data_IF_390574777048
#
_entry.id   IF_390574777048
#
_cell.length_a   1.000
_cell.length_b   1.000
_cell.length_c   1.000
_cell.angle_alpha   90.00
_cell.angle_beta   90.00
_cell.angle_gamma   90.00
#
_symmetry.space_group_name_H-M   'P 1'
#
loop_
_entity.id
_entity.type
_entity.pdbx_description
1 polymer ?
#
# COMPACT_ATOMS: atom_id res chain seq x y z
N UNK A 1 -1.21 -20.24 -11.92
CA UNK A 1 -1.08 -19.34 -10.53
C UNK A 1 0.35 -18.79 -10.95
N UNK A 2 0.91 -17.99 -11.04
CA UNK A 2 2.18 -17.34 -11.15
C UNK A 2 2.59 -17.85 -9.93
N UNK A 3 4.13 -18.56 -9.44
CA UNK A 3 4.46 -18.70 -8.57
C UNK A 3 6.09 -17.27 -8.41
N UNK A 4 6.02 -16.73 -7.68
CA UNK A 4 7.04 -15.26 -7.43
C UNK A 4 8.25 -16.18 -6.35
N UNK A 5 9.22 -15.83 -7.04
CA UNK A 5 10.61 -15.68 -5.84
C UNK A 5 11.16 -14.49 -5.45
N UNK A 6 11.27 -14.39 -4.01
CA UNK A 6 12.13 -13.21 -3.16
C UNK A 6 13.93 -13.54 -3.34
N UNK A 7 14.44 -12.89 -3.82
CA UNK A 7 15.61 -12.91 -3.77
C UNK A 7 16.67 -12.00 -2.64
N UNK A 8 16.16 -11.26 -2.12
CA UNK A 8 16.92 -10.73 -1.30
C UNK A 8 15.80 -9.87 -0.13
N UNK A 9 15.63 -11.33 0.66
CA UNK A 9 14.62 -10.96 2.15
C UNK A 9 15.81 -10.07 3.00
N UNK A 10 14.48 -9.25 3.47
CA UNK A 10 15.05 -8.44 4.71
C UNK A 10 16.22 -8.90 6.08
N UNK A 11 17.19 -8.47 5.92
CA UNK A 11 17.73 -8.52 7.81
C UNK A 11 16.74 -8.61 8.66
N UNK A 12 15.52 -8.98 8.94
CA UNK A 12 15.16 -8.62 10.31
C UNK A 12 15.49 -8.89 11.51
N UNK A 13 16.61 -8.52 12.73
CA UNK A 13 17.19 -9.13 13.29
C UNK A 13 16.48 -9.11 14.72
N UNK A 14 14.85 -9.07 14.63
CA UNK A 14 13.79 -9.01 15.50
C UNK A 14 12.16 -9.25 15.24
N UNK A 15 11.78 -10.38 15.75
CA UNK A 15 10.69 -10.82 15.51
C UNK A 15 9.69 -9.76 15.45
N UNK A 16 9.00 -9.10 14.64
CA UNK A 16 7.51 -8.16 14.10
C UNK A 16 6.58 -8.49 13.72
N UNK A 17 5.47 -9.02 14.57
CA UNK A 17 4.06 -9.08 13.72
C UNK A 17 3.44 -7.85 13.44
N UNK A 18 4.19 -6.93 12.60
CA UNK A 18 3.78 -5.63 12.74
C UNK A 18 3.88 -5.91 10.74
N UNK A 19 2.51 -4.93 10.07
CA UNK A 19 2.96 -5.45 8.93
C UNK A 19 4.31 -4.11 8.32
N UNK A 20 5.11 -4.59 7.16
CA UNK A 20 6.11 -4.12 7.02
C UNK A 20 5.72 -4.13 5.13
N UNK A 21 6.30 -2.98 4.71
CA UNK A 21 5.77 -2.56 2.98
C UNK A 21 7.61 -2.24 2.45
N UNK A 22 7.28 -2.62 1.23
CA UNK A 22 8.37 -2.44 0.51
C UNK A 22 7.85 -2.36 -1.04
N UNK A 23 8.39 -1.35 -2.00
CA UNK A 23 8.67 -1.85 -3.32
C UNK A 23 9.34 -3.45 -3.46
N UNK A 24 8.48 -3.46 -5.04
CA UNK A 24 9.65 -4.56 -5.41
C UNK A 24 9.81 -4.12 -6.66
N UNK A 25 11.05 -4.94 -7.42
CA UNK A 25 11.29 -4.68 -9.09
C UNK A 25 10.53 -5.31 -9.85
N UNK A 26 10.48 -5.07 -11.37
CA UNK A 26 9.97 -6.21 -12.21
C UNK A 26 10.32 -7.63 -12.25
N UNK A 27 9.35 -8.42 -12.76
CA UNK A 27 9.30 -9.93 -12.02
C UNK A 27 10.87 -10.24 -13.40
N UNK A 28 12.10 -11.24 -12.96
CA UNK A 28 12.92 -11.82 -14.20
C UNK A 28 12.94 -12.71 -13.84
N UNK A 29 12.46 -14.16 -14.91
CA UNK A 29 12.09 -15.14 -14.66
C UNK A 29 11.52 -15.83 -13.56
N UNK A 30 10.21 -15.06 -13.39
CA UNK A 30 9.59 -15.25 -11.73
C UNK A 30 10.36 -14.48 -10.76
N UNK A 31 10.84 -14.08 -10.90
CA UNK A 31 12.15 -13.81 -9.65
C UNK A 31 11.52 -12.28 -9.17
N UNK A 32 11.58 -11.78 -7.78
CA UNK A 32 11.36 -10.38 -7.51
C UNK A 32 12.52 -10.34 -6.29
N UNK A 33 12.70 -8.54 -6.41
CA UNK A 33 13.58 -7.91 -5.41
C UNK A 33 13.05 -6.99 -4.50
N UNK A 34 13.02 -6.79 -3.15
CA UNK A 34 12.99 -5.38 -2.68
C UNK A 34 13.75 -4.85 -2.84
N UNK A 35 13.12 -3.13 -3.46
CA UNK A 35 14.16 -2.38 -3.83
C UNK A 35 14.09 -1.14 -2.87
N UNK A 36 13.79 -1.24 -1.87
CA UNK A 36 14.16 -0.06 -0.79
C UNK A 36 13.81 -0.74 0.49
N UNK A 37 13.96 0.06 1.90
CA UNK A 37 13.96 -0.29 2.99
C UNK A 37 12.34 -0.63 3.44
N UNK A 38 12.31 -2.10 4.28
CA UNK A 38 11.21 -1.68 5.04
C UNK A 38 10.43 -1.43 6.05
N UNK A 39 9.60 -0.64 5.68
CA UNK A 39 9.02 0.61 6.21
C UNK A 39 7.37 0.00 6.69
N UNK A 40 6.90 -0.03 8.25
CA UNK A 40 5.02 0.16 8.55
C UNK A 40 4.95 1.95 8.54
N UNK A 41 5.65 2.70 7.93
CA UNK A 41 4.87 3.85 7.96
C UNK A 41 4.54 4.01 6.48
N UNK A 42 3.09 3.83 5.71
CA UNK A 42 2.89 4.17 4.87
C UNK A 42 3.02 5.26 3.57
N UNK A 43 3.56 6.19 4.75
CA UNK A 43 4.02 7.79 3.88
C UNK A 43 5.61 7.65 3.19
N UNK A 44 6.10 6.72 4.34
CA UNK A 44 7.51 6.50 3.67
C UNK A 44 7.59 5.81 2.38
N UNK A 45 6.96 5.26 3.03
CA UNK A 45 7.03 3.55 1.64
C UNK A 45 5.95 4.45 0.13
N UNK A 46 5.46 5.33 0.64
CA UNK A 46 4.92 6.05 -0.95
C UNK A 46 5.48 6.68 -1.54
N UNK A 47 6.50 7.54 -0.55
CA UNK A 47 7.63 8.42 -0.99
C UNK A 47 9.22 7.87 -1.21
N UNK A 48 8.95 6.23 -1.17
CA UNK A 48 10.86 5.43 -1.44
C UNK A 48 10.11 5.96 -3.19
N UNK A 49 8.98 5.40 -3.66
CA UNK A 49 8.82 5.32 -5.07
C UNK A 49 9.65 6.59 -5.80
N UNK A 50 9.75 8.17 -5.14
CA UNK A 50 10.28 9.20 -5.20
C UNK A 50 11.54 8.99 -5.99
N UNK A 51 12.71 8.18 -4.93
CA UNK A 51 14.02 7.91 -5.55
C UNK A 51 13.60 6.90 -7.04
N UNK A 52 12.73 6.36 -7.07
CA UNK A 52 12.98 5.60 -8.50
C UNK A 52 12.57 6.37 -9.53
N UNK A 53 11.34 7.25 -9.70
CA UNK A 53 10.88 7.87 -10.03
C UNK A 53 11.96 9.37 -10.50
N UNK A 54 12.67 10.04 -9.69
CA UNK A 54 13.55 11.08 -9.84
C UNK A 54 14.64 10.69 -10.23
N UNK A 55 15.03 9.70 -10.08
CA UNK A 55 16.96 9.74 -10.19
C UNK A 55 17.46 9.05 -11.60
N UNK A 56 16.24 8.49 -12.49
CA UNK A 56 16.17 8.54 -13.70
C UNK A 56 17.23 6.96 -14.22
N UNK A 57 18.13 6.61 -13.13
CA UNK A 57 19.61 5.57 -12.85
C UNK A 57 18.63 5.10 -11.99
N UNK A 58 17.54 3.52 -12.50
CA UNK A 58 16.57 2.60 -11.61
C UNK A 58 17.83 1.36 -11.19
N UNK A 59 18.50 1.70 -10.23
CA UNK A 59 19.80 0.94 -9.53
C UNK A 59 18.73 -0.04 -9.35
N UNK A 60 17.42 0.38 -8.15
CA UNK A 60 16.75 -0.99 -8.49
C UNK A 60 15.55 -1.59 -8.95
N UNK A 61 15.08 -0.83 -10.22
CA UNK A 61 14.44 -1.84 -11.17
C UNK A 61 13.33 -1.69 -10.73
N UNK A 62 12.21 -0.62 -10.10
CA UNK A 62 10.88 -0.14 -10.16
C UNK A 62 10.30 -0.31 -11.62
N UNK A 63 9.55 -0.95 -11.99
CA UNK A 63 8.45 -0.37 -13.36
C UNK A 63 7.33 0.12 -12.52
N UNK A 64 7.11 1.20 -12.88
CA UNK A 64 6.09 2.42 -12.81
C UNK A 64 4.69 1.70 -13.61
N UNK A 65 5.29 0.91 -14.61
CA UNK A 65 4.23 0.65 -14.83
C UNK A 65 3.56 -1.07 -15.01
N UNK A 66 3.95 -1.62 -14.09
CA UNK A 66 3.94 -2.79 -13.24
C UNK A 66 4.22 -2.58 -11.71
N UNK A 67 4.10 -1.87 -10.76
CA UNK A 67 4.37 -1.71 -9.26
C UNK A 67 3.71 -2.65 -8.54
N UNK A 68 4.62 -2.75 -8.14
CA UNK A 68 4.11 -4.40 -7.26
C UNK A 68 4.78 -3.46 -5.62
N UNK A 69 3.75 -4.17 -4.62
CA UNK A 69 4.15 -4.12 -3.15
C UNK A 69 4.63 -5.16 -2.42
N UNK A 70 5.13 -5.43 -1.72
CA UNK A 70 5.66 -6.51 -0.69
C UNK A 70 4.94 -5.89 0.50
N UNK A 71 4.73 -7.21 1.10
CA UNK A 71 4.16 -7.11 2.71
C UNK A 71 4.68 -8.13 3.35
N UNK A 72 5.15 -7.63 4.72
CA UNK A 72 5.93 -9.05 5.36
C UNK A 72 5.04 -8.88 6.70
N UNK A 73 5.27 -9.96 7.64
CA UNK A 73 5.87 -9.89 9.10
C UNK A 73 6.77 -10.76 9.08
N UNK A 74 7.65 -10.41 10.33
CA UNK A 74 8.67 -11.57 10.77
C UNK A 74 8.61 -11.87 12.08
N UNK A 75 8.31 -13.61 12.13
CA UNK A 75 8.35 -14.48 13.10
C UNK A 75 9.72 -14.47 13.69
N UNK A 76 10.11 -14.59 15.08
CA UNK A 76 10.84 -15.32 16.03
C UNK A 76 11.66 -16.45 15.38
N UNK A 77 12.48 -17.13 15.95
CA UNK A 77 13.42 -18.44 15.06
C UNK A 77 12.74 -19.30 16.06
N UNK A 78 12.18 -19.04 17.23
CA UNK A 78 12.06 -20.21 18.54
C UNK A 78 10.04 -21.07 17.95
N UNK A 79 9.87 -20.44 16.25
CA UNK A 79 8.47 -20.67 16.02
C UNK A 79 8.57 -22.02 15.46
N UNK A 80 8.12 -23.28 16.16
CA UNK A 80 8.40 -24.38 15.45
C UNK A 80 7.26 -24.71 14.25
N UNK A 81 7.71 -25.48 12.92
CA UNK A 81 7.18 -25.83 11.70
C UNK A 81 5.34 -25.83 11.87
N UNK A 82 4.74 -26.63 12.64
CA UNK A 82 3.60 -26.38 12.95
C UNK A 82 3.01 -25.50 13.09
N UNK A 83 3.75 -24.38 14.09
CA UNK A 83 3.26 -22.91 14.45
C UNK A 83 3.43 -21.76 13.15
N UNK A 84 4.67 -22.32 12.62
CA UNK A 84 5.47 -21.38 10.98
C UNK A 84 4.07 -21.53 10.40
N UNK A 85 3.38 -23.06 9.98
CA UNK A 85 2.66 -22.90 9.04
C UNK A 85 0.82 -22.04 9.34
N UNK A 86 1.03 -22.57 10.55
CA UNK A 86 -0.64 -21.65 11.25
C UNK A 86 -0.38 -20.10 10.82
N UNK A 87 1.18 -19.41 11.25
CA UNK A 87 0.73 -18.22 11.20
C UNK A 87 0.70 -17.93 9.77
N UNK A 88 1.50 -18.73 8.94
CA UNK A 88 1.40 -18.50 7.46
C UNK A 88 -0.14 -18.81 6.65
N UNK A 89 -0.96 -19.50 6.93
CA UNK A 89 -2.35 -19.79 6.87
C UNK A 89 -2.70 -18.20 7.66
N UNK A 90 -2.33 -17.75 8.62
CA UNK A 90 -3.02 -16.67 8.96
C UNK A 90 -3.33 -15.32 8.64
N UNK A 91 -2.03 -15.21 7.93
CA UNK A 91 -1.35 -14.39 7.50
C UNK A 91 -1.80 -13.95 5.92
N UNK A 92 -2.15 -14.80 5.41
CA UNK A 92 -2.37 -14.91 3.96
C UNK A 92 -4.26 -14.81 3.89
N UNK A 93 -4.63 -15.47 4.73
CA UNK A 93 -6.45 -15.30 4.82
C UNK A 93 -6.77 -13.87 5.65
N UNK A 94 -5.57 -13.20 6.35
CA UNK A 94 -5.36 -11.82 6.77
C UNK A 94 -5.70 -11.14 5.86
N UNK A 95 -4.89 -11.13 4.44
CA UNK A 95 -4.23 -10.20 3.43
C UNK A 95 -4.97 -10.50 2.46
N UNK A 96 -5.96 -12.07 2.10
CA UNK A 96 -7.45 -12.39 1.54
C UNK A 96 -8.24 -11.04 1.73
N UNK A 97 -8.71 -10.70 2.90
CA UNK A 97 -9.75 -9.80 3.54
C UNK A 97 -9.58 -8.80 3.27
N UNK A 98 -8.28 -8.25 3.10
CA UNK A 98 -7.92 -7.00 2.99
C UNK A 98 -8.12 -6.80 1.60
N UNK A 99 -7.18 -7.59 0.72
CA UNK A 99 -7.70 -7.33 -0.90
C UNK A 99 -9.01 -7.51 -1.21
N UNK A 100 -10.11 -8.25 -0.63
CA UNK A 100 -11.35 -8.28 -0.66
C UNK A 100 -12.21 -6.97 -0.10
N UNK A 101 -11.49 -6.26 0.64
CA UNK A 101 -11.99 -5.07 1.28
C UNK A 101 -11.77 -4.03 -0.05
N UNK A 102 -10.42 -4.40 -0.78
CA UNK A 102 -9.87 -2.97 -1.48
C UNK A 102 -11.05 -3.18 -2.91
N UNK A 103 -11.14 -4.51 -3.40
CA UNK A 103 -11.81 -5.12 -4.27
C UNK A 103 -12.96 -4.45 -4.62
N UNK A 104 -13.40 -4.38 -3.67
CA UNK A 104 -15.05 -3.66 -3.86
C UNK A 104 -14.80 -2.18 -3.92
N UNK A 105 -14.29 -1.40 -3.94
CA UNK A 105 -13.78 -0.16 -4.29
C UNK A 105 -13.17 0.01 -5.12
N UNK A 106 -12.59 -0.83 -5.73
CA UNK A 106 -11.99 -1.46 -7.49
C UNK A 106 -12.99 -1.61 -7.97
N UNK A 107 -13.83 -2.58 -7.97
CA UNK A 107 -14.65 -2.86 -8.85
C UNK A 107 -16.06 -1.76 -9.07
N UNK A 108 -16.32 -0.90 -8.08
CA UNK A 108 -17.32 0.05 -8.21
C UNK A 108 -16.94 1.18 -8.91
N UNK A 109 -15.79 1.42 -9.59
CA UNK A 109 -14.92 2.57 -9.83
C UNK A 109 -14.36 1.96 -11.13
N UNK A 110 -14.83 0.49 -12.16
CA UNK A 110 -14.49 0.06 -12.92
C UNK A 110 -12.67 -0.15 -13.01
N UNK A 111 -11.71 -0.19 -11.66
CA UNK A 111 -10.56 0.32 -11.73
C UNK A 111 -10.14 -1.75 -11.69
N UNK A 112 -9.06 -2.19 -12.57
CA UNK A 112 -8.38 -3.49 -12.16
C UNK A 112 -7.98 -3.56 -10.79
N UNK A 113 -8.54 -4.93 -10.34
CA UNK A 113 -8.93 -5.56 -9.13
C UNK A 113 -7.31 -5.75 -8.45
N UNK A 114 -7.30 -5.33 -7.20
CA UNK A 114 -6.30 -6.07 -6.25
C UNK A 114 -6.06 -7.85 -6.51
N UNK A 115 -4.67 -8.01 -6.71
CA UNK A 115 -4.58 -9.41 -6.97
C UNK A 115 -3.30 -9.60 -5.40
N UNK A 116 -3.28 -11.01 -4.86
CA UNK A 116 -2.51 -10.96 -3.65
C UNK A 116 -1.22 -12.31 -4.27
N UNK A 117 -0.10 -12.72 -4.02
CA UNK A 117 0.81 -13.50 -4.75
C UNK A 117 1.07 -14.06 -3.28
N UNK A 118 1.25 -15.22 -3.41
CA UNK A 118 2.32 -15.89 -2.50
C UNK A 118 3.61 -15.76 -3.06
N UNK A 119 4.48 -15.87 -2.20
CA UNK A 119 5.89 -15.51 -2.44
C UNK A 119 6.64 -16.71 -1.93
N UNK A 120 7.63 -17.44 -2.42
CA UNK A 120 8.46 -17.86 -1.70
C UNK A 120 9.81 -17.59 -2.18
N UNK A 121 10.65 -18.14 -0.89
CA UNK A 121 12.08 -17.51 -0.76
C UNK A 121 13.08 -18.53 -1.75
N UNK A 122 13.73 -17.82 -2.73
CA UNK A 122 15.04 -18.53 -3.31
C UNK A 122 15.78 -19.09 -2.60
N UNK A 123 16.05 -18.34 -1.02
CA UNK A 123 17.33 -18.74 -0.66
C UNK A 123 16.77 -19.16 1.42
N UNK A 124 16.86 -20.12 1.58
CA UNK A 124 16.43 -20.53 3.33
C UNK A 124 17.64 -19.83 4.46
N UNK A 125 17.05 -19.02 5.18
CA UNK A 125 18.50 -18.05 5.63
C UNK A 125 18.10 -18.75 7.10
N UNK A 126 19.37 -19.11 7.60
CA UNK A 126 19.28 -19.74 8.87
C UNK A 126 19.70 -18.97 10.23
N UNK A 127 18.89 -17.52 9.88
CA UNK A 127 19.59 -16.68 11.62
C UNK A 127 18.06 -16.18 11.52
N UNK A 128 17.48 -16.73 13.13
CA UNK A 128 17.05 -15.51 13.86
C UNK A 128 15.82 -15.32 13.29
N UNK A 129 15.14 -14.65 12.68
CA UNK A 129 13.61 -14.36 12.52
C UNK A 129 13.32 -15.15 11.06
N UNK A 130 11.81 -16.10 11.05
CA UNK A 130 11.30 -16.18 10.05
C UNK A 130 10.61 -15.34 9.40
N UNK A 131 10.31 -14.37 8.30
CA UNK A 131 9.82 -13.70 6.72
C UNK A 131 8.57 -14.43 6.73
N UNK A 132 7.32 -14.27 6.26
CA UNK A 132 6.83 -14.04 5.58
C UNK A 132 5.79 -13.28 4.95
N UNK A 133 6.09 -13.12 3.44
CA UNK A 133 6.12 -12.21 2.47
C UNK A 133 4.80 -12.60 1.70
N UNK A 134 4.07 -11.45 0.92
CA UNK A 134 3.23 -11.55 0.20
C UNK A 134 3.38 -10.73 -0.90
N UNK A 135 3.31 -10.37 -2.29
CA UNK A 135 3.00 -9.60 -3.40
C UNK A 135 1.74 -9.08 -3.41
N UNK A 136 1.38 -7.82 -3.43
CA UNK A 136 0.07 -6.92 -3.74
C UNK A 136 0.17 -6.76 -5.66
N UNK A 137 -0.39 -6.70 -6.78
CA UNK A 137 -0.70 -6.09 -7.73
C UNK A 137 -1.68 -5.47 -7.84
N UNK A 138 -1.78 -4.11 -8.14
CA UNK A 138 -2.99 -3.51 -8.80
C UNK A 138 -2.70 -2.72 -9.69
N UNK A 139 -3.71 -1.66 -9.84
CA UNK A 139 -4.09 -0.95 -10.81
C UNK A 139 -3.20 0.44 -10.38
N UNK A 140 -2.74 0.54 -11.66
CA UNK A 140 -1.38 1.92 -12.14
C UNK A 140 -2.23 3.37 -11.24
N UNK A 141 -3.39 3.37 -11.41
CA UNK A 141 -3.88 4.82 -10.77
C UNK A 141 -3.80 4.45 -9.14
N UNK A 142 -3.12 3.43 -8.27
CA UNK A 142 -3.01 4.19 -6.95
C UNK A 142 -1.28 4.60 -7.10
N UNK A 143 -0.42 4.86 -8.10
CA UNK A 143 0.94 5.15 -8.39
C UNK A 143 0.76 6.14 -8.52
N UNK A 144 -0.39 7.02 -9.07
CA UNK A 144 -0.42 8.34 -9.55
C UNK A 144 0.00 9.83 -8.24
N UNK A 145 -0.04 9.07 -7.18
CA UNK A 145 0.17 10.70 -6.63
C UNK A 145 0.78 9.65 -5.06
N UNK A 146 1.83 9.85 -4.25
CA UNK A 146 1.98 9.62 -2.64
C UNK A 146 1.12 9.80 -1.61
N UNK A 147 -0.02 10.21 -1.81
CA UNK A 147 -1.52 10.56 -1.64
C UNK A 147 -2.26 9.15 -1.71
N UNK A 148 -2.23 8.63 -3.61
CA UNK A 148 -3.30 7.34 -3.73
C UNK A 148 -2.50 6.39 -2.54
N UNK A 149 -0.83 6.15 -3.13
CA UNK A 149 -0.25 5.11 -2.69
C UNK A 149 -0.79 4.39 -1.53
N UNK A 150 -0.71 6.24 -0.53
CA UNK A 150 -0.85 6.28 1.16
C UNK A 150 -1.78 5.71 1.28
N UNK A 151 -2.94 6.31 0.46
CA UNK A 151 -4.17 5.64 0.37
C UNK A 151 -4.69 3.60 0.17
N UNK A 152 -3.96 3.47 -0.58
CA UNK A 152 -3.68 1.83 -1.56
C UNK A 152 -3.59 0.78 0.05
N UNK A 153 -2.49 1.54 0.64
CA UNK A 153 -1.51 0.82 1.59
C UNK A 153 -2.47 1.20 3.20
N UNK A 154 -3.15 2.03 3.09
CA UNK A 154 -4.29 2.25 4.43
C UNK A 154 -5.75 1.33 4.34
N UNK A 155 -5.93 1.41 3.10
CA UNK A 155 -6.95 0.02 2.94
C UNK A 155 -6.66 -1.36 2.84
N UNK A 156 -5.25 -1.67 2.47
CA UNK A 156 -4.91 -2.68 2.64
C UNK A 156 -4.32 -3.35 4.16
N UNK A 157 -3.73 -2.08 4.92
CA UNK A 157 -3.75 -2.15 6.13
C UNK A 157 -4.75 -2.66 7.37
N UNK A 158 -5.94 -1.51 7.63
CA UNK A 158 -7.18 -1.69 7.46
C UNK A 158 -8.04 -3.03 7.20
N UNK A 159 -8.46 -3.26 6.26
CA UNK A 159 -9.34 -4.10 5.43
C UNK A 159 -9.05 -5.49 5.93
N UNK A 160 -8.01 -5.53 7.10
CA UNK A 160 -7.40 -6.82 7.51
C UNK A 160 -8.64 -6.94 9.40
N UNK A 161 -8.87 -5.55 9.31
CA UNK A 161 -9.51 -5.71 10.89
C UNK A 161 -10.71 -6.59 11.01
N UNK A 162 -10.92 -7.41 12.04
CA UNK A 162 -12.76 -8.16 12.34
C UNK A 162 -13.86 -7.02 12.21
N UNK A 163 -13.93 -5.96 12.43
CA UNK A 163 -15.04 -5.06 12.06
C UNK A 163 -15.17 -5.33 10.81
N UNK A 164 -14.04 -5.10 10.06
CA UNK A 164 -14.54 -4.98 7.81
C UNK A 164 -14.28 -6.10 7.42
N UNK A 165 -14.37 -7.36 7.69
CA UNK A 165 -14.13 -8.48 7.28
C UNK A 165 -15.57 -9.09 6.63
N UNK A 166 -15.13 -9.72 5.19
CA UNK A 166 -16.18 -9.82 4.51
C UNK A 166 -17.02 -9.17 3.91
N UNK A 167 -16.72 -7.61 3.83
CA UNK A 167 -17.93 -6.93 2.90
C UNK A 167 -18.27 -7.30 1.60
N UNK A 168 -19.85 -7.79 1.75
CA UNK A 168 -20.30 -8.37 -0.12
C UNK A 168 -20.70 -7.18 -0.97
N UNK A 169 -20.84 -5.85 -0.58
CA UNK A 169 -21.00 -4.84 -1.48
C UNK A 169 -20.28 -3.51 -0.48
N UNK A 170 -20.51 -2.61 -1.69
CA UNK A 170 -19.89 -1.35 -1.54
C UNK A 170 -20.93 -0.67 -0.13
N UNK A 171 -22.15 -0.66 -0.06
CA UNK A 171 -23.41 -0.20 1.17
C UNK A 171 -22.29 -1.16 1.98
N UNK A 172 -22.53 -2.25 2.10
CA UNK A 172 -21.81 -3.41 3.37
C UNK A 172 -20.45 -2.99 3.73
N UNK A 173 -20.02 -2.77 3.14
CA UNK A 173 -18.31 -1.80 2.86
C UNK A 173 -18.90 -0.60 3.99
N UNK A 174 -19.30 0.51 3.50
CA UNK A 174 -19.56 1.50 4.01
C UNK A 174 -20.47 1.21 5.37
N UNK A 175 -21.01 0.70 5.66
CA UNK A 175 -22.06 0.14 6.64
C UNK A 175 -20.40 -0.10 8.59
N UNK A 176 -20.07 -0.96 7.60
CA UNK A 176 -18.52 -1.81 8.61
C UNK A 176 -17.76 -0.67 8.59
N UNK A 177 -17.28 -0.17 7.75
CA UNK A 177 -16.06 1.27 8.08
C UNK A 177 -17.19 2.03 8.76
N UNK A 178 -18.24 2.43 8.96
CA UNK A 178 -18.47 3.62 10.13
C UNK A 178 -18.59 2.87 11.29
N UNK A 179 -18.59 1.41 11.38
CA UNK A 179 -19.09 1.39 12.71
C UNK A 179 -17.56 0.52 13.32
N UNK A 180 -16.43 0.67 12.34
CA UNK A 180 -15.32 0.58 12.52
C UNK A 180 -14.23 1.62 12.79
N UNK A 181 -15.11 2.77 12.67
CA UNK A 181 -14.35 4.66 12.88
C UNK A 181 -15.31 4.87 14.09
N UNK A 182 -16.37 4.10 14.59
CA UNK A 182 -17.22 4.27 15.82
C UNK A 182 -16.22 3.58 17.69
N UNK A 183 -15.86 2.36 16.80
CA UNK A 183 -15.18 1.82 17.87
C UNK A 183 -13.63 1.58 18.14
N UNK A 184 -12.83 2.20 16.96
CA UNK A 184 -11.15 2.02 17.37
C UNK A 184 -10.97 3.55 17.02
N UNK A 185 -9.76 3.77 17.89
CA UNK A 185 -8.95 4.85 18.07
C UNK A 185 -7.60 4.59 17.45
N UNK A 186 -6.54 3.81 16.64
CA UNK A 186 -5.74 3.56 16.34
C UNK A 186 -5.30 4.63 14.97
N UNK A 187 -4.33 4.60 14.68
CA UNK A 187 -3.90 5.68 13.62
C UNK A 187 -4.42 5.77 12.62
N UNK A 188 -4.33 4.07 12.18
CA UNK A 188 -5.35 4.08 11.25
C UNK A 188 -6.84 4.58 11.13
N UNK A 189 -7.52 4.35 12.13
CA UNK A 189 -8.89 4.75 12.06
C UNK A 189 -8.93 6.46 11.84
N UNK A 190 -7.81 7.17 12.59
CA UNK A 190 -7.90 8.34 12.48
C UNK A 190 -7.47 9.06 11.19
N UNK A 191 -7.04 8.23 10.47
CA UNK A 191 -6.37 8.57 8.91
C UNK A 191 -8.10 8.40 8.55
N UNK A 192 -8.63 7.53 8.52
CA UNK A 192 -9.81 6.86 7.53
C UNK A 192 -10.58 7.75 8.16
N UNK A 193 -11.27 8.00 9.35
CA UNK A 193 -12.03 9.27 9.56
C UNK A 193 -11.94 10.76 8.71
N UNK A 194 -10.82 11.23 8.75
CA UNK A 194 -10.50 11.85 7.60
C UNK A 194 -10.95 11.64 6.15
N UNK A 195 -10.34 10.64 5.58
CA UNK A 195 -9.73 10.20 4.09
C UNK A 195 -11.11 9.49 3.69
N UNK A 196 -12.43 8.50 4.62
CA UNK A 196 -13.14 7.79 4.07
C UNK A 196 -14.64 8.84 3.76
N UNK A 197 -14.82 9.73 4.10
CA UNK A 197 -16.07 10.85 3.58
C UNK A 197 -15.42 10.95 1.89
N UNK A 198 -14.03 10.85 1.73
CA UNK A 198 -13.73 11.60 0.32
C UNK A 198 -13.51 10.29 -0.99
N UNK A 199 -13.33 8.95 -0.26
CA UNK A 199 -12.97 8.09 -1.47
C UNK A 199 -13.61 7.87 -2.68
N UNK A 200 -14.85 7.83 -2.54
CA UNK A 200 -15.96 7.71 -3.71
C UNK A 200 -15.67 8.80 -4.29
N UNK A 201 -15.18 10.05 -4.41
CA UNK A 201 -15.19 11.33 -5.22
C UNK A 201 -14.03 10.95 -5.65
N UNK A 202 -12.76 10.92 -4.71
CA UNK A 202 -11.26 10.47 -5.33
C UNK A 202 -11.73 9.35 -6.20
N UNK A 203 -11.97 8.27 -6.20
CA UNK A 203 -11.92 6.98 -7.10
C UNK A 203 -13.11 7.84 -8.25
N UNK A 204 -13.91 8.06 -8.35
CA UNK A 204 -14.89 8.35 -9.04
C UNK A 204 -13.90 9.53 -10.29
N UNK A 205 -13.53 10.36 -9.26
CA UNK A 205 -12.82 11.70 -10.14
C UNK A 205 -11.27 11.35 -10.57
N UNK A 206 -10.79 10.29 -10.61
CA UNK A 206 -9.29 10.20 -10.58
C UNK A 206 -8.71 11.01 -12.09
N UNK A 207 -9.25 10.67 -12.91
CA UNK A 207 -8.72 11.24 -14.20
C UNK A 207 -9.11 12.96 -13.97
N UNK A 208 -9.84 13.26 -13.76
CA UNK A 208 -10.07 15.14 -13.08
C UNK A 208 -9.17 14.87 -12.48
N UNK A 209 -8.99 14.63 -11.67
CA UNK A 209 -8.39 15.24 -9.81
C UNK A 209 -6.99 15.43 -10.74
N UNK A 210 -6.47 14.21 -11.69
CA UNK A 210 -4.55 14.28 -11.69
C UNK A 210 -4.69 14.51 -13.17
N UNK A 211 -5.45 15.04 -14.26
CA UNK A 211 -5.47 15.35 -15.61
C UNK A 211 -4.59 16.50 -15.73
N UNK A 212 -3.20 15.96 -16.51
CA UNK A 212 -2.17 16.75 -17.04
C UNK A 212 -1.28 16.76 -15.97
N UNK A 213 -1.07 15.74 -14.88
CA UNK A 213 -0.40 15.73 -13.69
C UNK A 213 0.53 14.58 -14.01
N UNK A 214 1.36 14.13 -14.71
CA UNK A 214 2.22 13.44 -14.68
C UNK A 214 3.06 12.61 -13.34
N UNK A 215 3.05 11.22 -13.32
CA UNK A 215 3.58 10.69 -12.06
C UNK A 215 4.45 11.41 -11.39
N UNK A 216 5.47 11.76 -12.54
CA UNK A 216 6.62 13.00 -12.53
C UNK A 216 7.19 13.58 -11.74
N UNK A 217 5.62 14.44 -11.64
CA UNK A 217 5.32 15.86 -11.40
C UNK A 217 4.97 15.21 -9.69
N UNK A 218 4.11 14.46 -9.53
CA UNK A 218 3.39 14.10 -8.01
C UNK A 218 4.42 13.71 -6.85
N UNK A 219 5.20 13.08 -7.32
CA UNK A 219 6.65 13.16 -6.45
C UNK A 219 7.71 13.25 -6.85
N UNK A 220 7.77 14.55 -7.30
CA UNK A 220 8.85 15.75 -7.39
C UNK A 220 8.06 16.75 -6.15
N UNK A 221 9.81 17.42 -5.00
CA UNK A 221 9.01 18.24 -4.49
C UNK A 221 9.26 19.29 -5.21
N UNK A 222 10.74 19.20 -5.81
CA UNK A 222 10.59 20.75 -6.33
C UNK A 222 9.36 21.28 -7.11
N UNK A 223 8.94 20.55 -7.54
CA UNK A 223 7.53 20.88 -8.57
C UNK A 223 6.18 20.97 -8.08
N UNK A 224 5.85 19.75 -7.15
CA UNK A 224 4.70 19.86 -6.36
C UNK A 224 4.57 19.87 -5.01
N UNK A 225 5.72 20.48 -4.06
CA UNK A 225 5.61 20.83 -2.65
C UNK A 225 6.37 21.91 -2.37
N UNK A 226 6.31 22.80 -3.16
CA UNK A 226 6.74 24.33 -3.40
C UNK A 226 8.44 24.60 -2.70
N UNK A 227 9.24 22.79 -3.21
CA UNK A 227 10.42 23.01 -2.79
C UNK A 227 11.01 22.52 -1.19
N UNK A 228 9.71 21.79 -0.66
CA UNK A 228 9.86 21.23 0.48
C UNK A 228 10.41 19.85 0.30
N UNK A 229 11.31 19.66 0.45
CA UNK A 229 12.15 17.84 0.35
C UNK A 229 11.40 17.01 1.91
N UNK A 230 10.95 17.09 2.67
CA UNK A 230 11.19 16.60 3.36
C UNK A 230 9.92 16.08 4.62
N UNK A 231 8.69 16.44 3.29
CA UNK A 231 7.15 16.41 3.99
C UNK A 231 6.96 14.90 3.65
N UNK A 232 6.22 14.26 4.65
CA UNK A 232 5.67 13.29 4.51
C UNK A 232 4.05 13.42 3.69
N UNK A 233 3.92 13.09 2.33
CA UNK A 233 2.74 13.24 1.76
C UNK A 233 1.64 12.12 1.72
N UNK A 234 0.64 12.43 2.23
CA UNK A 234 -0.30 11.22 2.51
C UNK A 234 -1.68 11.21 2.35
N UNK A 235 -3.03 10.29 2.01
CA UNK A 235 -4.40 10.73 1.70
C UNK A 235 -4.84 11.52 2.86
N UNK A 236 -4.66 11.36 4.05
CA UNK A 236 -5.02 12.53 5.03
C UNK A 236 -5.04 13.61 5.00
N UNK A 237 -3.20 14.11 4.29
CA UNK A 237 -3.18 15.94 4.13
C UNK A 237 -3.76 16.32 2.79
N UNK A 238 -4.37 15.19 1.84
CA UNK A 238 -5.18 15.94 0.83
C UNK A 238 -6.48 16.51 1.10
N UNK A 239 -7.23 15.17 1.96
CA UNK A 239 -8.35 15.25 2.70
C UNK A 239 -8.74 16.25 3.51
N UNK A 240 -7.53 16.55 4.54
CA UNK A 240 -7.52 17.83 5.12
C UNK A 240 -7.12 19.14 4.71
N UNK A 241 -6.89 18.99 3.63
CA UNK A 241 -5.92 20.12 2.97
C UNK A 241 -4.64 20.71 3.27
N UNK A 242 -4.18 19.90 4.08
CA UNK A 242 -2.45 20.39 4.55
C UNK A 242 -1.70 19.75 3.98
N UNK A 243 -1.74 19.30 2.74
CA UNK A 243 -0.66 19.08 1.72
C UNK A 243 0.08 19.81 1.39
N UNK A 244 1.14 19.53 1.07
CA UNK A 244 2.47 20.50 0.40
C UNK A 244 1.92 20.68 -0.85
N UNK A 245 1.19 19.71 -1.91
CA UNK A 245 0.70 19.85 -3.32
C UNK A 245 -0.70 20.97 -3.40
N UNK A 246 -0.48 22.36 -3.55
CA UNK A 246 -1.63 23.56 -3.36
C UNK A 246 -2.35 23.30 -4.95
N UNK A 247 -1.45 22.54 -5.77
CA UNK A 247 -2.73 22.52 -7.16
C UNK A 247 -3.49 21.41 -7.11
N UNK A 248 -2.91 20.06 -6.20
CA UNK A 248 -3.77 18.80 -6.58
C UNK A 248 -5.04 19.07 -5.23
N UNK A 249 -4.63 19.78 -3.96
CA UNK A 249 -5.00 20.58 -3.12
C UNK A 249 -6.64 21.17 -3.62
N UNK A 250 -6.71 22.22 -4.48
CA UNK A 250 -7.52 22.96 -5.14
C UNK A 250 -8.60 22.56 -5.99
N UNK A 251 -7.64 21.28 -6.93
CA UNK A 251 -8.34 20.35 -7.50
C UNK A 251 -9.29 19.82 -6.90
N UNK A 252 -8.67 18.95 -5.60
CA UNK A 252 -9.44 17.68 -4.99
C UNK A 252 -10.55 18.97 -4.16
N UNK A 253 -10.34 20.08 -3.65
CA UNK A 253 -11.48 20.90 -3.38
C UNK A 253 -12.90 21.29 -4.76
N UNK A 254 -12.16 21.60 -5.84
CA UNK A 254 -13.31 21.25 -6.76
C UNK A 254 -13.76 19.87 -6.82
N UNK A 255 -13.84 18.93 -7.05
CA UNK A 255 -14.53 17.47 -7.19
C UNK A 255 -14.98 17.15 -5.81
N UNK A 256 -14.83 17.88 -4.76
CA UNK A 256 -15.32 17.75 -3.29
C UNK A 256 -16.79 18.89 -2.99
N UNK A 257 -16.81 20.05 -3.72
CA UNK A 257 -17.93 20.85 -3.71
C UNK A 257 -19.27 19.89 -4.33
#
# INVERSE_FOLDING_TARGET
MTIYKLTNPPSAYYASRTLQWCWCSKPTTGKVRATGTWSNCRETVAMDIKRDVLSNKSKFGLDLKTARILCQISVGSKVGEVGLETIKKQFANKMQRAVNFLNILEAKHDWVLTKLHELKFSIEYDYGAQNIVCMFTGSRKWLRSPHMVSLWLLLLRTGSHKLLWNPKSYADLKKKTTRYLEKTTSTDALYMRVSFPHWNKIMANHVKLFKGFPIERNFNPKKAWNGFDVGNEGIRKLCDGSSLDQDLVARFLEICK
#
